data_IF_430667003693
#
_entry.id   IF_430667003693
#
_cell.length_a   1.000
_cell.length_b   1.000
_cell.length_c   1.000
_cell.angle_alpha   90.00
_cell.angle_beta   90.00
_cell.angle_gamma   90.00
#
_symmetry.space_group_name_H-M   'P 1'
#
loop_
_entity.id
_entity.type
_entity.pdbx_description
1 polymer ?
#
# COMPACT_ATOMS: atom_id res chain seq x y z
N UNK A 1 -0.35 50.82 -15.25
CA UNK A 1 -2.30 51.14 -14.99
C UNK A 1 -2.46 52.02 -14.16
N UNK A 2 -3.13 53.12 -14.02
CA UNK A 2 -3.38 54.27 -13.37
C UNK A 2 -4.56 53.44 -12.46
N UNK A 3 -4.96 53.28 -11.28
CA UNK A 3 -6.01 52.80 -11.10
C UNK A 3 -7.29 53.76 -10.01
N UNK A 4 -8.11 53.99 -10.12
CA UNK A 4 -8.93 55.11 -9.93
C UNK A 4 -8.94 55.07 -8.64
N UNK A 5 -8.96 56.08 -7.46
CA UNK A 5 -8.84 55.96 -5.89
C UNK A 5 -9.84 55.27 -5.40
N UNK A 6 -11.05 55.51 -5.97
CA UNK A 6 -12.73 54.73 -5.31
C UNK A 6 -12.30 53.35 -5.39
N UNK A 7 -11.82 52.66 -5.97
CA UNK A 7 -11.48 51.37 -6.73
C UNK A 7 -10.84 51.06 -5.81
N UNK A 8 -9.90 51.33 -5.37
CA UNK A 8 -8.59 51.14 -4.68
C UNK A 8 -9.13 51.08 -2.89
N UNK A 9 -9.94 51.67 -2.46
CA UNK A 9 -10.83 52.36 -1.62
C UNK A 9 -11.87 51.17 -0.98
N UNK A 10 -12.83 51.04 -2.75
CA UNK A 10 -14.00 50.04 -2.53
C UNK A 10 -13.44 48.98 -2.37
N UNK A 11 -12.02 47.88 -3.06
CA UNK A 11 -11.60 46.82 -2.60
C UNK A 11 -10.72 46.97 -0.98
N UNK A 12 -10.49 47.81 -0.83
CA UNK A 12 -10.18 47.65 1.19
C UNK A 12 -11.29 47.43 2.12
N UNK A 13 -12.67 48.17 1.10
CA UNK A 13 -13.76 48.30 2.67
C UNK A 13 -14.81 47.07 2.20
N UNK A 14 -14.52 46.24 0.99
CA UNK A 14 -15.45 44.77 0.54
C UNK A 14 -15.74 44.21 1.34
N UNK A 15 -16.48 43.83 2.12
CA UNK A 15 -16.51 41.99 2.81
C UNK A 15 -16.04 41.32 1.84
N UNK A 16 -15.08 40.62 2.24
CA UNK A 16 -15.09 39.08 1.46
C UNK A 16 -16.40 38.28 1.08
N UNK A 17 -15.91 37.86 -0.52
CA UNK A 17 -17.16 37.01 -1.05
C UNK A 17 -17.45 35.85 -0.53
N UNK A 18 -18.42 35.60 -0.29
CA UNK A 18 -19.39 33.91 -0.10
C UNK A 18 -18.56 32.69 -0.26
N UNK A 19 -17.69 33.12 -1.85
CA UNK A 19 -16.92 31.71 -2.42
C UNK A 19 -15.77 31.83 -1.64
N UNK A 20 -14.81 32.80 -1.57
CA UNK A 20 -13.69 33.68 -0.84
C UNK A 20 -13.36 32.31 0.98
N UNK A 21 -14.94 32.70 1.18
CA UNK A 21 -14.89 32.18 2.77
C UNK A 21 -15.42 30.93 2.91
N UNK A 22 -15.77 30.14 1.76
CA UNK A 22 -15.84 28.60 1.59
C UNK A 22 -14.50 28.23 1.28
N UNK A 23 -13.91 28.82 0.45
CA UNK A 23 -12.60 28.52 -0.23
C UNK A 23 -11.33 28.41 1.19
N UNK A 24 -11.34 29.37 2.24
CA UNK A 24 -10.80 29.22 3.48
C UNK A 24 -11.30 28.03 4.45
N UNK A 25 -12.21 27.73 4.48
CA UNK A 25 -12.45 26.16 5.33
C UNK A 25 -12.51 25.27 4.60
N UNK A 26 -12.13 24.85 2.97
CA UNK A 26 -12.06 24.04 2.35
C UNK A 26 -10.59 23.55 2.51
N UNK A 27 -10.23 25.04 2.56
CA UNK A 27 -8.84 24.60 2.28
C UNK A 27 -7.89 24.14 4.07
N UNK A 28 -8.37 24.12 4.96
CA UNK A 28 -7.80 23.46 6.29
C UNK A 28 -8.47 21.93 5.87
N UNK A 29 -9.87 22.04 5.15
CA UNK A 29 -10.17 20.61 5.59
C UNK A 29 -9.51 19.77 4.44
N UNK A 30 -8.72 20.51 3.02
CA UNK A 30 -7.81 19.55 2.19
C UNK A 30 -6.84 19.55 2.80
N UNK A 31 -6.35 20.20 3.91
CA UNK A 31 -4.54 20.27 4.69
C UNK A 31 -5.00 19.24 5.07
N UNK A 32 -6.29 19.27 6.18
CA UNK A 32 -5.75 17.85 7.57
C UNK A 32 -5.96 16.31 6.31
N UNK A 33 -7.33 16.54 5.39
CA UNK A 33 -7.26 14.94 4.70
C UNK A 33 -5.97 14.87 3.76
N UNK A 34 -5.20 15.76 3.54
CA UNK A 34 -3.40 15.89 2.79
C UNK A 34 -2.87 15.24 4.04
N UNK A 35 -2.58 15.91 4.95
CA UNK A 35 -1.66 15.41 6.29
C UNK A 35 -1.98 14.19 6.51
N UNK A 36 -3.07 13.85 6.85
CA UNK A 36 -3.53 12.42 7.12
C UNK A 36 -3.18 11.39 6.19
N UNK A 37 -2.99 11.70 5.14
CA UNK A 37 -2.75 10.69 4.49
C UNK A 37 -1.00 10.49 4.05
N UNK A 38 -1.19 9.82 5.01
CA UNK A 38 0.72 9.82 5.70
C UNK A 38 1.62 11.01 5.16
N UNK A 39 1.57 12.14 5.60
CA UNK A 39 2.02 13.46 5.86
C UNK A 39 1.87 13.69 3.99
N UNK A 40 1.03 13.60 3.15
CA UNK A 40 0.81 13.77 1.61
C UNK A 40 0.82 13.28 0.53
N UNK A 41 0.57 11.75 1.00
CA UNK A 41 0.83 10.91 -0.20
C UNK A 41 -0.55 11.17 -1.34
N UNK A 42 -1.59 11.46 -0.50
CA UNK A 42 -2.84 11.97 -2.03
C UNK A 42 -2.86 13.07 -2.76
N UNK A 43 -3.03 12.39 -4.12
CA UNK A 43 -2.78 13.57 -4.73
C UNK A 43 -4.84 14.08 -5.10
N UNK A 44 -5.00 15.07 -5.50
CA UNK A 44 -6.01 15.81 -5.42
C UNK A 44 -7.71 14.72 -6.27
N UNK A 45 -7.27 13.89 -6.30
CA UNK A 45 -8.00 12.62 -6.96
C UNK A 45 -8.74 12.23 -5.58
N UNK A 46 -7.55 11.41 -4.67
CA UNK A 46 -7.84 11.07 -3.61
C UNK A 46 -8.48 11.87 -2.39
N UNK A 47 -7.71 13.28 -2.19
CA UNK A 47 -8.58 14.32 -0.86
C UNK A 47 -9.99 13.97 -1.73
N UNK A 48 -10.03 14.93 -2.76
CA UNK A 48 -11.93 14.65 -3.61
C UNK A 48 -12.37 13.73 -2.35
N UNK A 49 -12.03 12.51 -3.16
CA UNK A 49 -12.62 10.64 -2.49
C UNK A 49 -13.02 10.45 -1.15
N UNK A 50 -11.80 11.16 -0.55
CA UNK A 50 -11.72 11.29 0.76
C UNK A 50 -12.79 11.93 1.82
N UNK A 51 -12.52 13.70 1.27
CA UNK A 51 -14.09 14.58 1.54
C UNK A 51 -15.28 14.11 1.13
N UNK A 52 -15.32 13.83 0.27
CA UNK A 52 -16.65 12.74 0.03
C UNK A 52 -16.93 11.71 1.13
N UNK A 53 -16.11 10.59 1.05
CA UNK A 53 -16.46 9.39 2.50
C UNK A 53 -16.79 10.00 3.71
N UNK A 54 -16.50 11.57 3.76
CA UNK A 54 -16.49 11.99 5.16
C UNK A 54 -18.13 12.98 5.01
N UNK A 55 -18.60 13.01 4.30
CA UNK A 55 -19.74 13.35 3.71
C UNK A 55 -19.73 14.82 3.49
N UNK A 56 -18.59 15.18 2.81
CA UNK A 56 -17.90 16.98 2.24
C UNK A 56 -18.36 16.51 0.81
N UNK A 57 -19.89 17.65 0.45
CA UNK A 57 -19.71 17.69 -1.46
C UNK A 57 -19.45 18.76 -1.27
N UNK A 58 -18.10 18.57 -2.14
CA UNK A 58 -17.69 19.62 -3.19
C UNK A 58 -17.21 18.96 -4.29
N UNK A 59 -17.09 20.18 -5.21
CA UNK A 59 -16.71 19.60 -6.57
C UNK A 59 -15.29 19.56 -6.70
N UNK A 60 -14.87 18.19 -7.22
CA UNK A 60 -13.13 17.87 -7.57
C UNK A 60 -12.62 18.93 -8.18
N UNK A 61 -12.98 19.89 -9.18
CA UNK A 61 -12.71 20.78 -9.90
C UNK A 61 -12.31 21.75 -8.83
N UNK A 62 -12.87 22.04 -7.62
CA UNK A 62 -12.77 22.79 -6.33
C UNK A 62 -11.55 22.57 -5.60
N UNK A 63 -11.58 20.85 -5.18
CA UNK A 63 -10.03 20.38 -4.83
C UNK A 63 -8.84 20.59 -5.33
N UNK A 64 -8.71 20.57 -6.44
CA UNK A 64 -7.90 20.35 -7.53
C UNK A 64 -7.19 21.95 -7.84
N UNK A 65 -8.24 22.79 -7.94
CA UNK A 65 -7.84 24.42 -7.84
C UNK A 65 -7.01 24.81 -6.33
N UNK A 66 -7.56 24.54 -4.83
CA UNK A 66 -7.56 24.59 -4.08
C UNK A 66 -5.97 24.15 -3.29
N UNK A 67 -5.83 22.67 -3.84
CA UNK A 67 -4.44 21.80 -3.86
C UNK A 67 -3.43 22.71 -4.71
N UNK A 68 -3.70 22.65 -5.76
CA UNK A 68 -2.79 23.28 -6.64
C UNK A 68 -2.41 24.82 -6.31
N UNK A 69 -3.28 25.67 -5.42
CA UNK A 69 -3.01 27.04 -4.78
C UNK A 69 -2.35 26.96 -3.35
N UNK A 70 -2.53 26.18 -2.95
CA UNK A 70 -1.66 25.57 -1.55
C UNK A 70 -0.51 24.63 -1.74
N UNK A 71 0.22 24.68 -3.40
CA UNK A 71 1.04 23.88 -3.37
C UNK A 71 1.25 22.37 -3.20
N UNK A 72 -0.05 21.87 -3.28
CA UNK A 72 0.32 20.66 -2.29
C UNK A 72 -0.04 19.50 -3.67
N UNK A 73 0.74 18.49 -3.92
CA UNK A 73 0.72 17.78 -4.79
C UNK A 73 0.77 16.37 -4.04
N UNK A 74 0.29 15.16 -4.64
CA UNK A 74 0.70 13.71 -4.01
C UNK A 74 2.00 12.52 -4.73
N UNK A 75 1.94 11.73 -4.39
CA UNK A 75 3.05 11.07 -4.97
C UNK A 75 3.17 10.49 -6.35
N UNK A 76 4.37 10.52 -7.37
CA UNK A 76 3.93 10.04 -8.45
C UNK A 76 4.74 9.04 -8.45
N UNK A 77 4.40 7.42 -8.81
CA UNK A 77 5.08 6.58 -8.75
C UNK A 77 6.22 7.46 -9.93
N UNK A 78 7.62 6.88 -10.06
CA UNK A 78 8.81 6.90 -10.49
C UNK A 78 8.67 5.92 -11.34
N UNK A 79 9.33 5.97 -12.59
CA UNK A 79 9.74 5.34 -13.70
C UNK A 79 11.15 4.55 -13.39
N UNK A 80 11.04 4.03 -12.33
CA UNK A 80 12.85 2.75 -12.69
C UNK A 80 11.95 1.90 -11.92
N UNK A 81 12.32 1.34 -13.50
CA UNK A 81 12.46 0.01 -13.09
C UNK A 81 14.16 -0.40 -12.97
N UNK A 82 14.73 -1.65 -12.31
CA UNK A 82 16.29 -2.34 -12.13
C UNK A 82 15.54 -4.03 -11.80
N UNK A 83 15.56 -4.62 -12.86
CA UNK A 83 15.30 -6.19 -12.73
C UNK A 83 17.13 -6.89 -11.08
N UNK A 84 16.77 -7.13 -10.53
CA UNK A 84 17.81 -7.15 -9.14
C UNK A 84 17.72 -8.86 -9.23
N UNK A 85 16.60 -9.82 -10.13
CA UNK A 85 16.64 -11.11 -9.41
C UNK A 85 17.51 -12.28 -10.12
N UNK A 86 18.56 -12.87 -9.49
CA UNK A 86 18.89 -14.01 -10.52
C UNK A 86 18.83 -15.23 -9.66
N UNK A 87 17.84 -16.03 -10.10
CA UNK A 87 17.40 -17.55 -9.83
C UNK A 87 18.63 -18.42 -9.71
N UNK A 88 18.56 -19.45 -8.73
CA UNK A 88 19.43 -20.59 -9.13
C UNK A 88 18.37 -21.88 -9.43
N UNK A 89 18.73 -22.51 -10.06
CA UNK A 89 18.11 -23.18 -11.21
C UNK A 89 18.51 -24.87 -10.61
N UNK A 90 18.71 -24.91 -9.37
CA UNK A 90 19.09 -25.85 -9.20
C UNK A 90 18.29 -26.84 -7.70
N UNK A 91 17.27 -26.54 -8.05
CA UNK A 91 16.16 -26.80 -6.39
C UNK A 91 14.96 -27.21 -7.24
N UNK A 92 14.11 -28.28 -6.80
CA UNK A 92 12.63 -28.55 -7.23
C UNK A 92 11.96 -27.18 -6.90
N UNK A 93 10.72 -27.18 -7.66
CA UNK A 93 9.97 -26.16 -7.80
C UNK A 93 8.31 -26.18 -8.14
N UNK A 94 7.59 -25.70 -6.97
CA UNK A 94 6.09 -26.03 -7.29
C UNK A 94 6.12 -25.34 -8.61
N UNK A 95 4.45 -25.66 -9.54
CA UNK A 95 4.16 -25.00 -10.86
C UNK A 95 4.06 -23.40 -10.37
N UNK A 96 3.40 -22.80 -11.57
CA UNK A 96 3.19 -21.66 -11.53
C UNK A 96 1.31 -22.25 -11.62
N UNK A 97 0.20 -21.67 -10.80
CA UNK A 97 -0.91 -21.85 -10.44
C UNK A 97 -2.22 -20.38 -10.80
N UNK A 98 -0.52 -19.37 -10.89
CA UNK A 98 -1.59 -18.16 -10.74
C UNK A 98 -1.74 -17.79 -12.30
N UNK A 99 -0.55 -18.20 -13.03
CA UNK A 99 -0.43 -17.72 -14.61
C UNK A 99 -1.36 -15.87 -15.12
N UNK A 100 -0.54 -15.16 -14.48
CA UNK A 100 -0.70 -13.79 -14.34
C UNK A 100 -2.06 -13.35 -14.05
N UNK A 101 -2.84 -14.57 -13.16
CA UNK A 101 -4.19 -13.77 -12.95
C UNK A 101 -4.30 -13.12 -11.42
N UNK A 102 -4.15 -12.21 -11.48
CA UNK A 102 -4.13 -11.80 -9.92
C UNK A 102 -5.18 -11.23 -9.81
N UNK A 103 -6.56 -12.01 -9.37
CA UNK A 103 -7.70 -12.16 -9.46
C UNK A 103 -8.02 -13.50 -8.04
N UNK A 104 -8.89 -12.69 -7.20
CA UNK A 104 -9.17 -13.42 -6.11
C UNK A 104 -10.48 -12.87 -5.61
N UNK A 105 -11.96 -13.74 -5.78
CA UNK A 105 -13.93 -13.97 -5.87
C UNK A 105 -13.72 -13.41 -3.79
N UNK A 106 -12.68 -14.15 -2.87
CA UNK A 106 -12.63 -14.04 -1.87
C UNK A 106 -11.60 -13.60 -0.68
N UNK A 107 -11.28 -13.29 0.17
CA UNK A 107 -10.44 -13.41 0.90
C UNK A 107 -9.69 -14.98 1.45
N UNK A 108 -8.22 -14.53 1.53
CA UNK A 108 -7.66 -15.88 1.86
C UNK A 108 -7.66 -16.94 0.80
N UNK A 109 -8.16 -16.76 -0.18
CA UNK A 109 -7.69 -17.52 -1.61
C UNK A 109 -6.44 -17.62 -2.57
N UNK A 110 -5.94 -16.27 -2.63
CA UNK A 110 -4.54 -16.39 -3.42
C UNK A 110 -3.72 -14.55 -2.61
N UNK A 111 -2.90 -15.07 -1.80
CA UNK A 111 -1.68 -14.37 -1.16
C UNK A 111 -0.56 -14.38 -2.03
N UNK A 112 0.06 -12.86 -2.35
CA UNK A 112 1.31 -12.78 -3.07
C UNK A 112 2.39 -12.19 -1.93
N UNK A 113 3.82 -12.77 -1.97
CA UNK A 113 4.96 -12.19 -1.20
C UNK A 113 6.18 -11.85 -2.40
N UNK A 114 6.61 -11.07 -1.96
CA UNK A 114 7.77 -9.96 -2.07
C UNK A 114 8.85 -9.80 -1.96
N UNK A 115 10.34 -9.55 -1.92
CA UNK A 115 11.27 -8.66 -1.00
C UNK A 115 11.42 -7.94 -1.33
N UNK A 116 11.63 -7.14 -0.44
CA UNK A 116 12.55 -5.68 -1.16
C UNK A 116 13.09 -5.29 -0.53
N UNK A 117 14.28 -4.01 -0.62
CA UNK A 117 15.59 -3.54 -0.13
C UNK A 117 15.14 -2.26 0.19
N UNK A 118 15.72 -1.39 1.16
CA UNK A 118 16.59 -0.41 1.55
C UNK A 118 17.49 -0.03 2.15
N UNK A 119 18.40 1.13 1.41
CA UNK A 119 19.45 1.59 1.60
C UNK A 119 19.38 2.19 2.97
N UNK A 120 20.15 1.96 3.85
CA UNK A 120 20.73 2.70 5.22
C UNK A 120 21.97 3.05 5.73
N UNK A 121 22.13 3.98 6.50
CA UNK A 121 23.63 4.37 6.61
C UNK A 121 24.05 3.26 7.59
N UNK A 122 23.72 2.15 8.18
CA UNK A 122 24.39 0.62 8.75
C UNK A 122 24.15 -0.20 7.64
N UNK A 123 23.84 0.35 6.54
CA UNK A 123 23.75 -0.85 5.59
C UNK A 123 22.76 -1.36 5.03
N UNK A 124 22.32 -2.19 4.35
CA UNK A 124 21.16 -2.89 3.73
C UNK A 124 20.06 -3.73 4.52
N UNK A 125 18.38 -3.00 4.77
CA UNK A 125 17.58 -3.26 5.29
C UNK A 125 16.46 -4.63 4.10
N UNK A 126 16.65 -5.41 4.71
CA UNK A 126 15.51 -5.94 3.22
C UNK A 126 14.14 -6.13 4.73
N UNK A 127 13.17 -5.95 3.71
CA UNK A 127 11.52 -6.21 3.90
C UNK A 127 10.62 -6.89 2.96
N UNK A 128 9.91 -8.20 3.82
CA UNK A 128 9.30 -9.08 3.19
C UNK A 128 7.84 -8.26 3.63
N UNK A 129 7.13 -8.79 2.60
CA UNK A 129 5.47 -8.69 2.40
C UNK A 129 4.45 -10.24 1.63
N UNK A 130 3.55 -10.12 2.39
CA UNK A 130 2.74 -11.10 2.01
C UNK A 130 1.54 -9.96 2.16
N UNK A 131 0.81 -10.03 1.08
CA UNK A 131 -0.62 -9.24 0.40
C UNK A 131 -1.60 -9.89 0.09
N UNK A 132 -2.79 -10.16 0.51
CA UNK A 132 -3.70 -10.96 -0.30
C UNK A 132 -4.44 -10.02 -1.11
N UNK A 133 -4.83 -10.89 -2.10
CA UNK A 133 -5.10 -10.48 -3.69
C UNK A 133 -6.25 -9.62 -3.62
N UNK A 134 -7.29 -10.32 -2.73
CA UNK A 134 -8.84 -9.84 -2.66
C UNK A 134 -8.85 -8.65 -2.02
N UNK A 135 -8.53 -8.26 -0.73
CA UNK A 135 -9.05 -7.26 -0.03
C UNK A 135 -8.00 -6.07 -0.14
N UNK A 136 -6.27 -7.03 -0.95
CA UNK A 136 -4.95 -5.72 -1.11
C UNK A 136 -4.44 -5.68 0.56
N UNK A 137 -4.85 -6.18 1.04
CA UNK A 137 -4.30 -6.28 2.70
C UNK A 137 -3.01 -6.74 3.22
N UNK A 138 -2.16 -5.85 3.90
CA UNK A 138 -1.27 -6.68 4.27
C UNK A 138 -1.00 -7.12 4.99
N UNK A 139 -0.87 -8.82 5.19
CA UNK A 139 -1.55 -9.94 5.82
C UNK A 139 -0.15 -10.54 6.76
N UNK A 140 0.76 -10.03 5.91
CA UNK A 140 2.74 -10.41 6.63
C UNK A 140 3.36 -9.42 6.06
N UNK A 141 3.98 -9.41 7.30
CA UNK A 141 5.33 -8.38 7.13
C UNK A 141 6.45 -8.66 7.90
N UNK A 142 7.95 -8.36 7.75
CA UNK A 142 8.77 -8.32 8.39
C UNK A 142 9.72 -7.67 7.90
N UNK A 143 10.90 -7.15 8.39
CA UNK A 143 12.03 -5.96 8.43
C UNK A 143 13.22 -6.98 9.09
N UNK A 144 14.45 -7.15 8.32
CA UNK A 144 15.53 -7.64 8.83
C UNK A 144 16.81 -6.73 8.08
N UNK A 145 18.03 -6.95 8.46
CA UNK A 145 19.39 -6.43 8.19
C UNK A 145 20.11 -8.06 7.39
N UNK A 146 18.76 -9.16 7.44
CA UNK A 146 19.87 -9.97 7.21
C UNK A 146 18.99 -10.61 6.02
N UNK A 147 18.77 -11.10 4.62
CA UNK A 147 18.39 -11.71 3.75
C UNK A 147 18.37 -13.47 3.78
N UNK A 148 18.38 -13.54 5.16
CA UNK A 148 17.97 -15.40 5.12
C UNK A 148 16.26 -15.35 4.89
N UNK A 149 16.04 -17.21 5.23
CA UNK A 149 15.13 -17.44 4.63
C UNK A 149 14.42 -17.32 6.44
N UNK A 150 14.47 -17.15 7.32
CA UNK A 150 14.14 -16.30 8.32
C UNK A 150 13.05 -15.41 8.18
N UNK A 151 13.25 -14.42 7.39
CA UNK A 151 12.43 -12.87 6.80
C UNK A 151 11.83 -13.29 6.60
N UNK A 152 11.37 -14.35 4.87
CA UNK A 152 10.54 -14.82 4.77
C UNK A 152 9.42 -15.48 5.48
N UNK A 153 10.01 -16.60 6.61
CA UNK A 153 9.14 -17.24 7.57
C UNK A 153 8.66 -16.05 8.47
N UNK A 154 9.16 -15.34 9.07
CA UNK A 154 8.71 -14.26 10.03
C UNK A 154 7.44 -13.56 9.82
N UNK A 155 7.46 -13.32 8.21
CA UNK A 155 6.16 -12.80 7.33
C UNK A 155 5.41 -13.93 7.27
N UNK A 156 5.17 -15.07 7.10
CA UNK A 156 4.58 -15.96 6.87
C UNK A 156 4.04 -16.23 7.83
N UNK A 157 4.70 -16.02 9.13
CA UNK A 157 4.22 -16.74 10.54
C UNK A 157 2.99 -15.90 11.34
N UNK A 158 3.50 -14.41 10.75
CA UNK A 158 2.57 -13.17 10.77
C UNK A 158 1.01 -13.36 10.34
N UNK A 159 1.32 -13.44 8.29
CA UNK A 159 0.49 -13.70 8.25
C UNK A 159 -0.57 -15.22 8.62
N UNK A 160 -0.41 -16.12 8.73
CA UNK A 160 -0.64 -17.04 9.34
C UNK A 160 -1.11 -16.73 10.65
N UNK A 161 -0.59 -16.39 11.94
CA UNK A 161 -1.37 -15.90 13.29
C UNK A 161 -2.14 -14.46 12.91
N UNK A 162 -2.35 -13.93 11.83
CA UNK A 162 -3.27 -12.92 11.37
C UNK A 162 -4.49 -13.16 10.72
N UNK A 163 -4.63 -14.09 10.41
CA UNK A 163 -5.45 -15.33 9.43
C UNK A 163 -6.23 -16.04 9.59
N UNK A 164 -5.35 -17.10 11.29
CA UNK A 164 -6.31 -18.30 11.69
C UNK A 164 -4.88 -19.73 10.65
N UNK A 165 -5.05 -20.40 11.76
CA UNK A 165 -3.82 -21.67 11.04
C UNK A 165 -4.78 -22.65 10.21
N UNK A 166 -5.85 -22.19 9.47
CA UNK A 166 -6.37 -23.50 8.40
C UNK A 166 -6.58 -21.77 7.13
N UNK A 167 -5.46 -22.19 6.36
CA UNK A 167 -5.84 -21.73 5.06
C UNK A 167 -5.99 -22.81 4.16
N UNK A 168 -6.54 -23.88 4.03
CA UNK A 168 -7.24 -24.68 3.12
C UNK A 168 -7.43 -23.66 1.49
N UNK A 169 -7.00 -24.49 0.61
CA UNK A 169 -7.62 -23.96 -0.35
C UNK A 169 -6.92 -22.91 -0.75
N UNK A 170 -6.29 -21.70 0.48
CA UNK A 170 -5.13 -21.04 -0.28
C UNK A 170 -3.73 -20.73 -1.16
N UNK A 171 -3.97 -20.28 -1.94
CA UNK A 171 -2.77 -20.27 -3.09
C UNK A 171 -1.82 -19.26 -2.36
N UNK A 172 -0.44 -19.40 -2.12
CA UNK A 172 1.07 -18.51 -1.82
C UNK A 172 1.79 -18.48 -2.79
N UNK A 173 1.63 -17.09 -4.06
CA UNK A 173 2.35 -17.12 -4.60
C UNK A 173 3.69 -16.04 -4.22
N UNK A 174 5.11 -16.62 -4.97
CA UNK A 174 6.35 -15.83 -5.28
C UNK A 174 6.93 -16.01 -5.61
N UNK A 175 7.70 -14.86 -5.97
CA UNK A 175 9.16 -14.98 -7.03
C UNK A 175 9.68 -16.08 -6.83
N UNK A 176 10.76 -16.44 -7.58
CA UNK A 176 11.95 -16.92 -7.14
C UNK A 176 12.91 -17.49 -6.60
N UNK A 177 12.66 -16.34 -5.62
CA UNK A 177 13.59 -15.71 -4.50
C UNK A 177 14.00 -17.39 -3.71
N UNK A 178 15.19 -17.77 -3.05
CA UNK A 178 15.79 -19.01 -2.82
C UNK A 178 15.07 -18.78 -1.06
N UNK A 179 14.68 -18.06 -0.40
CA UNK A 179 14.00 -17.66 0.86
C UNK A 179 12.45 -18.08 0.60
N UNK A 180 11.59 -18.00 -0.12
CA UNK A 180 10.33 -18.89 -0.63
C UNK A 180 10.54 -20.50 -1.37
N UNK A 181 11.93 -20.87 -1.22
CA UNK A 181 12.07 -22.22 -2.14
C UNK A 181 12.73 -23.04 -1.03
N UNK A 182 12.66 -22.39 0.45
CA UNK A 182 13.77 -23.12 1.51
C UNK A 182 12.55 -24.22 1.59
N UNK A 183 12.84 -25.14 2.80
CA UNK A 183 12.31 -26.32 3.15
C UNK A 183 11.62 -26.09 4.50
N UNK A 184 12.22 -25.28 4.92
CA UNK A 184 10.90 -24.82 6.48
C UNK A 184 9.77 -24.45 5.89
N UNK A 185 10.27 -23.06 4.70
CA UNK A 185 9.06 -22.37 4.50
C UNK A 185 7.59 -22.96 3.40
N UNK A 186 8.44 -24.02 2.96
CA UNK A 186 8.04 -24.83 2.01
C UNK A 186 6.82 -25.73 3.16
N UNK A 187 7.24 -26.47 3.99
CA UNK A 187 6.62 -27.76 5.00
C UNK A 187 5.62 -26.59 5.79
N UNK A 188 5.95 -25.20 6.08
CA UNK A 188 5.11 -24.87 6.64
C UNK A 188 4.34 -23.95 6.25
N UNK A 189 3.94 -23.69 4.96
CA UNK A 189 2.77 -23.54 3.98
C UNK A 189 1.87 -24.93 4.19
N UNK A 190 2.52 -25.97 4.11
CA UNK A 190 1.88 -27.58 3.52
C UNK A 190 1.53 -27.32 5.39
N UNK A 191 1.70 -26.82 6.40
CA UNK A 191 1.08 -27.19 7.43
C UNK A 191 -0.23 -26.26 8.08
N UNK A 192 -0.15 -25.23 7.12
CA UNK A 192 -1.00 -24.14 6.80
C UNK A 192 -2.16 -24.75 5.99
N UNK A 193 -2.25 -25.87 5.57
CA UNK A 193 -3.07 -26.14 4.40
C UNK A 193 -2.88 -25.27 3.17
N UNK A 194 -1.83 -24.42 2.97
CA UNK A 194 -1.88 -23.53 1.87
C UNK A 194 -0.93 -24.14 0.82
N UNK A 195 -1.20 -23.66 -0.62
CA UNK A 195 -0.20 -24.46 -1.76
C UNK A 195 0.24 -23.67 -2.04
N UNK A 196 2.21 -23.93 -2.17
CA UNK A 196 2.89 -22.87 -3.11
C UNK A 196 2.64 -22.95 -4.75
N UNK A 197 2.76 -21.71 -5.14
CA UNK A 197 3.12 -21.56 -6.28
C UNK A 197 4.07 -20.32 -6.66
N UNK A 198 4.94 -20.20 -7.75
CA UNK A 198 5.98 -19.85 -8.09
C UNK A 198 5.98 -19.07 -9.25
N UNK A 199 6.27 -18.13 -10.11
CA UNK A 199 6.30 -17.49 -11.32
C UNK A 199 7.23 -18.05 -11.95
N UNK A 200 7.05 -17.96 -13.22
CA UNK A 200 8.09 -18.75 -14.61
C UNK A 200 9.36 -17.79 -13.94
N UNK A 201 10.16 -18.20 -15.28
CA UNK A 201 11.88 -17.80 -15.03
C UNK A 201 11.71 -16.77 -16.02
N UNK A 202 12.16 -15.42 -15.64
CA UNK A 202 12.46 -13.97 -16.36
C UNK A 202 11.27 -13.29 -16.53
N UNK A 203 10.21 -13.75 -16.26
CA UNK A 203 8.98 -12.79 -16.44
C UNK A 203 9.23 -12.52 -15.35
N UNK A 204 9.03 -10.38 -15.29
CA UNK A 204 8.56 -9.28 -14.04
C UNK A 204 6.76 -9.41 -14.25
N UNK A 205 6.54 -10.11 -15.22
CA UNK A 205 4.82 -10.59 -14.93
C UNK A 205 4.25 -11.14 -14.11
N UNK A 206 4.79 -12.38 -13.86
CA UNK A 206 4.69 -13.21 -12.58
C UNK A 206 4.42 -13.06 -11.51
N UNK A 207 4.76 -12.07 -10.84
CA UNK A 207 4.86 -10.93 -9.73
C UNK A 207 4.45 -9.67 -9.93
N UNK A 208 3.67 -9.42 -10.85
CA UNK A 208 3.44 -7.94 -10.89
C UNK A 208 2.98 -6.84 -9.94
N UNK A 209 1.67 -7.95 -9.34
CA UNK A 209 0.74 -7.25 -7.81
C UNK A 209 1.86 -6.90 -6.89
N UNK A 210 2.70 -7.98 -6.46
CA UNK A 210 3.83 -7.71 -5.55
C UNK A 210 4.81 -6.58 -5.44
N UNK A 211 5.03 -6.87 -6.77
CA UNK A 211 6.11 -5.53 -7.25
C UNK A 211 5.94 -4.53 -7.72
N UNK A 212 4.02 -4.36 -8.02
CA UNK A 212 3.56 -2.58 -7.61
C UNK A 212 3.27 -2.51 -6.23
N UNK A 213 3.06 -3.25 -5.45
CA UNK A 213 2.96 -3.00 -4.18
C UNK A 213 4.06 -2.47 -3.70
N UNK A 214 5.45 -2.83 -3.74
CA UNK A 214 6.74 -2.83 -3.49
C UNK A 214 6.92 -1.53 -4.15
N UNK A 215 6.59 -0.94 -5.24
CA UNK A 215 7.09 0.30 -6.22
C UNK A 215 5.89 1.07 -5.20
N UNK A 216 4.82 0.73 -4.61
CA UNK A 216 3.80 1.92 -4.01
C UNK A 216 4.92 2.27 -2.39
N UNK A 217 5.00 1.40 -2.02
CA UNK A 217 5.39 0.96 -0.33
C UNK A 217 6.98 2.49 -0.75
N UNK A 218 7.90 1.66 -1.55
CA UNK A 218 8.98 2.53 -2.03
C UNK A 218 8.41 4.30 -1.85
N UNK A 219 7.52 4.44 -3.05
CA UNK A 219 7.47 5.50 -3.41
C UNK A 219 6.62 6.48 -2.41
N UNK A 220 5.32 6.14 -1.71
CA UNK A 220 4.76 6.20 -0.43
C UNK A 220 5.57 6.64 0.91
N UNK A 221 6.71 5.80 1.10
CA UNK A 221 7.25 6.15 2.63
C UNK A 221 8.88 6.32 2.37
N UNK A 222 9.78 5.24 1.63
CA UNK A 222 10.78 4.97 1.32
C UNK A 222 12.06 6.13 1.07
N UNK A 223 11.30 6.51 -0.10
CA UNK A 223 11.88 7.74 -1.24
C UNK A 223 11.43 9.01 -0.57
N UNK A 224 10.65 9.17 0.51
CA UNK A 224 10.54 10.50 0.64
C UNK A 224 10.26 10.57 2.23
N UNK A 225 10.71 9.60 3.14
CA UNK A 225 10.75 9.42 4.63
C UNK A 225 12.17 9.51 5.10
N UNK A 226 12.67 8.88 3.96
CA UNK A 226 14.59 8.88 3.92
C UNK A 226 15.39 10.06 4.63
N UNK A 227 16.65 10.52 4.79
CA UNK A 227 17.45 8.92 4.91
C UNK A 227 17.30 8.03 6.06
N UNK A 228 17.24 7.13 5.80
CA UNK A 228 16.97 5.82 6.92
C UNK A 228 18.41 5.52 7.48
N UNK A 229 18.40 5.21 9.17
CA UNK A 229 19.34 5.25 10.12
C UNK A 229 20.44 3.85 9.99
N UNK A 230 18.97 2.98 10.34
CA UNK A 230 19.50 1.46 10.80
C UNK A 230 17.99 0.37 10.89
N UNK A 231 17.94 -0.65 11.28
CA UNK A 231 16.68 -1.52 10.46
C UNK A 231 15.37 -1.43 11.74
N UNK A 232 15.48 -0.80 12.74
CA UNK A 232 14.73 -0.57 13.40
C UNK A 232 14.10 0.54 13.09
N UNK A 233 14.66 1.68 12.31
CA UNK A 233 14.03 2.84 11.87
C UNK A 233 13.10 2.33 11.11
N UNK A 234 13.38 1.82 9.93
CA UNK A 234 12.76 1.33 8.84
C UNK A 234 11.30 0.43 9.24
N UNK A 235 12.04 -0.73 10.01
CA UNK A 235 11.10 -1.31 10.73
C UNK A 235 9.65 -0.41 11.17
N UNK A 236 9.43 0.68 12.30
CA UNK A 236 9.19 1.68 12.74
C UNK A 236 8.39 2.03 11.89
N UNK A 237 8.58 3.05 11.05
CA UNK A 237 8.12 3.36 9.76
C UNK A 237 7.51 2.24 8.38
N UNK A 238 8.01 1.14 8.93
CA UNK A 238 7.22 0.30 8.02
C UNK A 238 5.85 -0.39 8.81
N UNK A 239 5.76 -0.56 9.96
CA UNK A 239 4.77 -0.79 10.95
C UNK A 239 3.74 0.76 11.00
N UNK A 240 3.93 1.75 11.05
CA UNK A 240 3.26 2.88 10.54
C UNK A 240 2.24 2.82 9.28
N UNK A 241 3.58 2.62 8.24
CA UNK A 241 2.81 2.32 6.81
C UNK A 241 1.88 1.24 6.69
N UNK A 242 2.23 0.11 7.06
CA UNK A 242 1.41 -1.11 7.16
C UNK A 242 -0.28 -0.97 7.91
N UNK A 243 -0.50 -0.09 8.81
CA UNK A 243 -1.29 -0.12 9.58
C UNK A 243 -2.03 1.28 8.69
N UNK A 244 -1.30 2.43 8.28
CA UNK A 244 -2.00 3.26 7.32
C UNK A 244 -2.77 2.90 6.19
N UNK A 245 -2.31 1.59 5.74
CA UNK A 245 -2.43 1.07 4.18
C UNK A 245 -3.42 0.70 4.40
N UNK A 246 -3.44 -0.15 5.72
CA UNK A 246 -4.72 -1.29 6.02
C UNK A 246 -5.99 -0.57 6.41
N UNK A 247 -5.91 0.58 7.03
CA UNK A 247 -7.07 0.74 7.83
C UNK A 247 -7.43 1.86 7.41
N UNK A 248 -6.54 2.96 6.73
CA UNK A 248 -6.14 3.89 6.30
C UNK A 248 -6.58 4.62 4.93
N UNK A 249 -5.99 3.58 3.96
CA UNK A 249 -5.38 4.47 3.03
C UNK A 249 -6.64 3.44 1.37
N UNK A 250 -7.25 4.71 1.45
CA UNK A 250 -8.32 4.66 -0.05
C UNK A 250 -7.35 3.45 -1.23
N UNK A 251 -8.19 2.88 -1.94
CA UNK A 251 -7.26 2.41 -3.18
C UNK A 251 -8.37 2.30 -4.39
N UNK A 252 -8.21 2.65 -4.88
CA UNK A 252 -8.77 2.49 -6.39
C UNK A 252 -9.64 1.69 -6.74
N UNK A 253 -8.66 0.38 -6.92
CA UNK A 253 -9.29 -0.90 -6.92
C UNK A 253 -9.87 -1.33 -6.04
N UNK A 254 -10.41 -0.82 -4.90
CA UNK A 254 -11.39 -1.04 -3.88
C UNK A 254 -12.25 -0.14 -4.17
N UNK A 255 -13.24 0.41 -4.93
CA UNK A 255 -13.70 1.59 -5.00
C UNK A 255 -13.16 2.52 -4.01
N UNK A 256 -11.95 3.22 -3.53
CA UNK A 256 -11.67 4.27 -2.70
C UNK A 256 -11.96 3.47 -1.12
N UNK A 257 -12.29 2.31 -0.70
CA UNK A 257 -12.17 2.50 0.43
C UNK A 257 -11.19 1.55 1.09
N UNK A 258 -10.69 1.76 2.33
CA UNK A 258 -8.92 0.72 2.98
C UNK A 258 -9.02 -0.75 2.68
N UNK A 259 -8.07 -1.16 2.95
CA UNK A 259 -8.45 -2.90 2.48
C UNK A 259 -9.69 -3.78 3.80
N UNK A 260 -8.59 -3.53 5.08
CA UNK A 260 -9.42 -3.59 6.24
C UNK A 260 -11.29 -3.79 5.88
N UNK A 261 -11.74 -2.61 5.66
CA UNK A 261 -12.94 -1.91 5.35
C UNK A 261 -14.13 -2.83 3.77
N UNK A 262 -13.26 -2.63 3.13
CA UNK A 262 -13.19 -3.60 1.83
C UNK A 262 -13.50 -5.07 2.26
N UNK A 263 -13.08 -5.95 3.03
CA UNK A 263 -13.05 -6.74 3.61
C UNK A 263 -14.16 -7.20 4.50
N UNK A 264 -13.85 -6.23 5.46
CA UNK A 264 -15.21 -6.37 6.46
C UNK A 264 -17.08 -6.66 5.56
N UNK A 265 -16.73 -6.00 4.72
CA UNK A 265 -17.77 -5.54 4.05
C UNK A 265 -17.95 -6.59 3.12
N UNK A 266 -17.04 -7.26 2.65
CA UNK A 266 -17.71 -8.75 2.22
C UNK A 266 -18.26 -9.87 3.11
N UNK A 267 -17.62 -9.88 4.45
CA UNK A 267 -17.91 -10.80 5.22
C UNK A 267 -19.17 -10.72 5.59
N UNK A 268 -19.55 -9.48 6.47
CA UNK A 268 -21.09 -8.62 6.46
C UNK A 268 -22.17 -9.35 5.04
N UNK A 269 -21.47 -9.23 4.08
CA UNK A 269 -22.38 -9.78 2.81
C UNK A 269 -22.92 -11.22 2.72
N UNK A 270 -21.50 -11.79 2.58
CA UNK A 270 -21.52 -12.65 2.82
C UNK A 270 -21.94 -14.13 3.71
N UNK A 271 -22.34 -13.49 5.07
CA UNK A 271 -22.66 -14.08 6.30
C UNK A 271 -21.66 -15.00 6.59
N UNK A 272 -20.49 -14.90 6.50
CA UNK A 272 -19.44 -15.56 7.16
C UNK A 272 -19.02 -15.05 8.44
N UNK A 273 -18.24 -16.02 9.53
CA UNK A 273 -18.53 -15.09 10.88
C UNK A 273 -16.92 -14.20 11.06
N UNK A 274 -17.18 -13.24 12.00
CA UNK A 274 -16.55 -12.26 11.57
C UNK A 274 -15.21 -13.05 12.32
N UNK A 275 -14.06 -12.73 11.92
CA UNK A 275 -12.73 -13.02 12.33
C UNK A 275 -12.67 -12.44 13.90
N UNK A 276 -11.97 -13.30 14.63
CA UNK A 276 -11.62 -13.31 15.85
C UNK A 276 -10.81 -11.50 15.65
N UNK A 277 -11.15 -10.46 16.78
CA UNK A 277 -10.29 -9.31 17.15
C UNK A 277 -9.11 -9.59 17.98
#
# INVERSE_FOLDING_TARGET
MQFAPATYYAQKTRPESARRRTDEVLRLEIQRVYDASLDGVYGAKKVWKEMKREGRLVARCTVERLMKDMGLSGVQKGRRYKVTTKGDDSLHRPSDLVDRQFVADAPNRLWVADLTYVKSHSGWVYVAFIVDVFSRAIVGWQVSNSLRSDLAIDALEMAIFARGDDLEGLIHHSDRGVQYLSIRYSERLHDAGAVASVGSRGDSYDNAMAESFNSLYKSELIYRKGPWRHVEHVEWATLNYVDWFNHRRIHESLDYVPPVEFEAHYYDTNGSESLPV
#
